data_IF_832706007389
#
_entry.id   IF_832706007389
#
_cell.length_a   1.000
_cell.length_b   1.000
_cell.length_c   1.000
_cell.angle_alpha   90.00
_cell.angle_beta   90.00
_cell.angle_gamma   90.00
#
_symmetry.space_group_name_H-M   'P 1'
#
loop_
_entity.id
_entity.type
_entity.pdbx_description
1 polymer ?
#
# COMPACT_ATOMS: atom_id res chain seq x y z
N UNK A 1 5.35 -7.26 17.90
CA UNK A 1 5.94 -7.47 16.46
C UNK A 1 6.09 -9.21 16.65
N UNK A 2 5.68 -9.81 15.82
CA UNK A 2 6.58 -11.01 15.84
C UNK A 2 7.67 -11.08 15.52
N UNK A 3 8.47 -12.20 16.58
CA UNK A 3 10.08 -12.02 16.66
C UNK A 3 10.56 -13.45 15.24
N UNK A 4 9.79 -13.63 14.82
CA UNK A 4 9.69 -15.00 13.62
C UNK A 4 9.00 -14.33 12.27
N UNK A 5 9.91 -14.63 11.19
CA UNK A 5 9.03 -14.64 9.39
C UNK A 5 8.09 -16.20 9.60
N UNK A 6 7.44 -16.13 8.89
CA UNK A 6 6.67 -17.68 8.48
C UNK A 6 7.32 -18.62 8.52
N UNK A 7 8.99 -18.65 7.95
CA UNK A 7 9.71 -19.91 7.81
C UNK A 7 10.57 -20.20 9.26
N UNK A 8 9.93 -19.75 10.13
CA UNK A 8 10.40 -19.77 11.76
C UNK A 8 12.19 -18.62 11.98
N UNK A 9 12.52 -17.95 10.91
CA UNK A 9 13.74 -17.38 11.07
C UNK A 9 12.99 -16.50 11.93
N UNK A 10 14.42 -15.53 13.12
CA UNK A 10 14.04 -14.32 13.76
C UNK A 10 14.06 -13.14 12.91
N UNK A 11 13.15 -12.62 13.06
CA UNK A 11 12.69 -10.84 11.97
C UNK A 11 14.26 -10.36 12.62
N UNK A 12 14.84 -9.25 11.43
CA UNK A 12 15.88 -8.38 12.02
C UNK A 12 16.88 -9.03 12.25
N UNK A 13 17.52 -10.27 11.17
CA UNK A 13 18.84 -10.98 11.81
C UNK A 13 19.11 -10.84 10.08
N UNK A 14 20.47 -10.06 10.31
CA UNK A 14 21.16 -9.50 8.96
C UNK A 14 21.51 -10.87 7.99
N UNK A 15 21.50 -11.83 8.77
CA UNK A 15 21.41 -13.29 7.94
C UNK A 15 20.40 -13.36 7.35
N UNK A 16 19.53 -13.07 7.38
CA UNK A 16 17.95 -13.76 6.75
C UNK A 16 17.60 -12.47 6.35
N UNK A 17 18.29 -11.07 5.89
CA UNK A 17 17.40 -10.03 5.33
C UNK A 17 18.35 -9.90 4.00
N UNK A 18 17.30 -9.13 3.16
CA UNK A 18 17.53 -8.74 1.61
C UNK A 18 17.74 -7.18 1.68
N UNK A 19 19.13 -6.54 1.95
CA UNK A 19 19.36 -5.35 2.39
C UNK A 19 18.27 -4.80 3.97
N UNK A 20 17.68 -4.19 4.21
CA UNK A 20 16.85 -3.80 5.05
C UNK A 20 15.71 -4.94 5.77
N UNK A 21 15.03 -5.40 4.84
CA UNK A 21 14.20 -6.73 4.27
C UNK A 21 14.22 -7.99 4.96
N UNK A 22 13.28 -8.61 5.60
CA UNK A 22 13.26 -9.89 6.03
C UNK A 22 13.02 -10.74 5.21
N UNK A 23 13.59 -11.83 4.53
CA UNK A 23 13.17 -13.18 3.75
C UNK A 23 12.07 -13.47 4.21
N UNK A 24 10.99 -13.85 3.48
CA UNK A 24 9.82 -14.75 3.57
C UNK A 24 9.59 -15.80 2.99
N UNK A 25 10.38 -15.31 1.76
CA UNK A 25 10.36 -16.60 0.74
C UNK A 25 11.77 -16.36 0.14
N UNK A 26 12.62 -17.20 0.29
CA UNK A 26 13.98 -16.99 -0.31
C UNK A 26 13.68 -16.40 -1.59
N UNK A 27 14.60 -15.52 -2.40
CA UNK A 27 14.39 -14.81 -4.09
C UNK A 27 13.28 -14.76 -4.53
N UNK A 28 11.96 -14.24 -3.55
CA UNK A 28 10.86 -14.47 -4.14
C UNK A 28 9.81 -13.21 -3.16
N UNK A 29 9.85 -13.88 -1.92
CA UNK A 29 8.85 -12.56 -0.84
C UNK A 29 9.82 -12.03 0.05
N UNK A 30 9.38 -10.33 0.28
CA UNK A 30 10.41 -10.03 1.40
C UNK A 30 9.21 -9.24 2.16
N UNK A 31 9.66 -8.88 3.08
CA UNK A 31 8.61 -7.69 4.01
C UNK A 31 9.62 -7.31 4.47
N UNK A 32 8.97 -5.83 4.96
CA UNK A 32 9.81 -4.84 5.76
C UNK A 32 8.52 -3.90 6.58
N UNK A 33 8.60 -4.12 7.88
CA UNK A 33 7.72 -3.65 8.47
C UNK A 33 8.03 -2.45 9.23
N UNK A 34 7.23 -1.50 9.36
CA UNK A 34 7.11 -0.29 10.16
C UNK A 34 7.42 -0.30 11.61
N UNK A 35 7.17 0.48 12.61
CA UNK A 35 7.36 0.54 13.83
C UNK A 35 5.44 0.86 14.31
N UNK A 36 4.91 1.61 13.51
CA UNK A 36 3.71 2.41 13.67
C UNK A 36 2.49 1.87 13.14
N UNK A 37 1.09 1.84 13.26
CA UNK A 37 0.40 1.39 12.81
C UNK A 37 -0.98 2.51 12.57
N UNK A 38 -1.66 2.90 11.28
CA UNK A 38 -2.27 4.15 10.98
C UNK A 38 -2.94 4.52 12.35
N UNK A 39 -3.70 3.36 12.83
CA UNK A 39 -4.32 3.82 14.31
C UNK A 39 -4.02 4.06 15.75
N UNK A 40 -2.54 4.84 15.39
CA UNK A 40 -1.59 4.61 16.08
C UNK A 40 -2.12 6.00 17.14
N UNK A 41 -1.58 6.22 18.48
CA UNK A 41 -2.42 7.24 19.26
C UNK A 41 -1.57 8.50 19.19
N UNK A 42 -0.50 8.35 18.44
CA UNK A 42 0.67 9.41 17.47
C UNK A 42 -0.26 10.56 16.37
N UNK A 43 -1.22 9.56 15.67
CA UNK A 43 -2.33 10.71 15.04
C UNK A 43 -3.15 11.49 15.41
N UNK A 44 -3.66 12.24 14.72
CA UNK A 44 -5.02 13.11 15.57
C UNK A 44 -6.16 12.13 15.70
N UNK A 45 -7.12 12.28 16.64
CA UNK A 45 -8.26 11.81 16.26
C UNK A 45 -9.23 12.12 15.36
N UNK A 46 -9.04 13.10 14.56
CA UNK A 46 -9.36 13.28 13.04
C UNK A 46 -9.12 12.61 12.06
N UNK A 47 -7.97 12.58 12.17
CA UNK A 47 -7.02 11.80 10.95
C UNK A 47 -6.61 10.19 11.16
N UNK A 48 -6.87 9.82 12.75
CA UNK A 48 -6.34 8.47 12.98
C UNK A 48 -7.30 7.76 12.62
N UNK A 49 -6.75 6.37 11.76
CA UNK A 49 -7.37 5.45 11.25
C UNK A 49 -8.70 5.33 10.34
N UNK A 50 -8.04 6.64 9.78
CA UNK A 50 -9.03 7.11 8.32
C UNK A 50 -8.28 7.36 6.81
N UNK A 51 -6.92 8.02 7.58
CA UNK A 51 -5.97 8.39 6.63
C UNK A 51 -5.21 7.28 5.62
N UNK A 52 -6.00 6.11 5.49
CA UNK A 52 -5.22 4.74 4.51
C UNK A 52 -4.76 5.05 3.00
N UNK A 53 -6.00 5.88 2.53
CA UNK A 53 -5.85 6.50 0.93
C UNK A 53 -4.62 7.47 1.19
N UNK A 54 -4.40 8.45 1.73
CA UNK A 54 -3.44 9.33 1.79
C UNK A 54 -2.11 8.74 2.33
N UNK A 55 -2.10 7.43 3.16
CA UNK A 55 -0.61 6.59 2.87
C UNK A 55 -0.57 6.31 1.96
N UNK A 56 -1.63 5.39 0.92
CA UNK A 56 -0.90 4.87 -0.37
C UNK A 56 -0.25 5.40 -1.00
N UNK A 57 -1.09 7.01 -1.24
CA UNK A 57 -0.93 7.95 -2.00
C UNK A 57 0.59 8.45 -1.40
N UNK A 58 1.28 8.38 -0.28
CA UNK A 58 2.96 8.91 0.01
C UNK A 58 3.32 7.49 -0.15
N UNK A 59 3.15 6.27 0.10
CA UNK A 59 3.88 4.99 -0.43
C UNK A 59 4.15 5.10 -1.62
N UNK A 60 3.57 4.83 -2.64
CA UNK A 60 3.99 5.25 -4.13
C UNK A 60 4.66 6.81 -4.64
N UNK A 61 4.45 8.25 -4.01
CA UNK A 61 5.06 8.74 -3.92
C UNK A 61 6.79 8.82 -3.63
N UNK A 62 6.87 7.83 -2.10
CA UNK A 62 7.83 7.70 -1.82
C UNK A 62 8.68 6.65 -2.75
N UNK A 63 8.04 6.08 -3.26
CA UNK A 63 8.78 4.71 -4.41
C UNK A 63 9.64 5.44 -5.49
N UNK A 64 8.51 6.64 -5.81
CA UNK A 64 9.36 7.71 -7.16
C UNK A 64 10.39 7.96 -6.67
N UNK A 65 10.63 8.79 -4.77
CA UNK A 65 12.24 9.19 -4.53
C UNK A 65 13.24 8.01 -4.28
N UNK A 66 12.76 6.76 -3.63
CA UNK A 66 13.51 6.03 -2.92
C UNK A 66 13.16 4.77 -3.62
N UNK A 67 14.50 3.75 -4.14
CA UNK A 67 14.38 2.46 -4.55
C UNK A 67 13.73 1.96 -3.41
N UNK A 68 12.95 0.55 -3.51
CA UNK A 68 12.66 -0.41 -2.43
C UNK A 68 13.75 -1.30 -1.81
N UNK A 69 14.85 -1.39 -2.56
CA UNK A 69 16.38 -1.70 -1.64
C UNK A 69 17.07 -0.70 -0.60
N UNK A 70 16.53 0.53 -0.68
CA UNK A 70 16.70 1.59 0.43
C UNK A 70 15.90 1.90 1.26
N UNK A 71 14.41 1.59 1.23
CA UNK A 71 13.43 1.40 2.47
C UNK A 71 13.98 1.03 3.60
N UNK A 72 13.60 1.02 4.69
CA UNK A 72 13.96 0.96 5.98
C UNK A 72 12.63 1.18 6.74
N UNK A 73 12.16 0.20 8.44
CA UNK A 73 10.99 0.64 8.68
C UNK A 73 10.74 2.28 9.48
N UNK A 74 12.26 3.19 9.15
CA UNK A 74 11.54 4.80 8.60
C UNK A 74 11.31 5.19 8.15
N UNK A 75 10.94 4.37 6.78
CA UNK A 75 11.18 5.43 5.68
C UNK A 75 9.16 4.56 5.59
N UNK A 76 9.11 3.22 6.11
CA UNK A 76 7.87 3.19 6.70
C UNK A 76 6.82 3.90 7.70
N UNK A 77 7.49 3.91 8.72
CA UNK A 77 6.51 5.38 8.94
C UNK A 77 7.06 6.64 8.87
N UNK A 78 7.70 7.03 7.95
CA UNK A 78 7.97 8.36 7.47
C UNK A 78 6.62 8.57 6.44
N UNK A 79 6.47 7.20 5.79
CA UNK A 79 5.02 7.21 4.56
C UNK A 79 3.89 7.66 5.68
N UNK A 80 3.35 7.08 6.88
CA UNK A 80 2.19 7.48 7.65
C UNK A 80 2.17 8.86 8.18
N UNK A 81 3.29 9.16 8.02
CA UNK A 81 3.68 10.70 8.65
C UNK A 81 3.12 11.37 7.89
N UNK A 82 4.02 11.61 6.76
CA UNK A 82 3.34 12.37 5.75
C UNK A 82 2.06 12.30 5.27
N UNK A 83 1.89 10.62 5.35
CA UNK A 83 0.24 10.44 5.06
C UNK A 83 -0.89 10.82 5.83
N UNK A 84 -0.70 11.23 7.09
CA UNK A 84 -1.42 12.03 8.02
C UNK A 84 -1.33 13.54 7.92
N UNK A 85 -0.23 14.40 7.74
CA UNK A 85 -0.13 15.62 6.86
C UNK A 85 -1.03 15.63 5.83
N UNK A 86 -0.93 15.01 4.71
CA UNK A 86 -1.57 14.75 3.46
C UNK A 86 -3.39 14.58 3.57
N UNK A 87 -3.52 13.52 4.75
CA UNK A 87 -4.86 13.44 4.58
C UNK A 87 -5.45 14.82 5.25
N UNK A 88 -4.65 15.34 6.66
CA UNK A 88 -5.69 16.46 7.18
C UNK A 88 -5.68 17.63 6.03
N UNK A 89 -4.75 17.78 5.44
CA UNK A 89 -5.37 18.30 3.87
C UNK A 89 -6.08 18.34 3.18
N UNK A 90 -6.34 17.00 3.11
CA UNK A 90 -7.67 16.92 2.25
C UNK A 90 -8.94 17.00 2.85
N UNK A 91 -8.98 16.60 3.87
CA UNK A 91 -9.97 16.41 5.19
C UNK A 91 -11.03 17.81 5.63
N UNK A 92 -9.84 18.66 5.37
CA UNK A 92 -9.39 20.27 5.86
C UNK A 92 -11.00 21.18 5.93
N UNK A 93 -11.58 20.90 4.34
CA UNK A 93 -13.08 21.45 3.97
C UNK A 93 -14.19 21.05 4.61
N UNK A 94 -13.82 19.31 5.15
CA UNK A 94 -14.96 18.45 5.45
C UNK A 94 -15.47 18.36 6.89
N UNK A 95 -16.77 19.02 7.02
CA UNK A 95 -17.65 19.26 7.96
C UNK A 95 -17.66 18.07 9.05
N UNK A 96 -18.19 17.32 7.96
CA UNK A 96 -18.71 16.05 8.59
C UNK A 96 -17.92 14.83 9.65
N UNK A 97 -17.95 14.56 10.93
CA UNK A 97 -17.25 13.99 11.83
C UNK A 97 -16.86 12.34 11.42
N UNK A 98 -17.78 11.81 10.58
CA UNK A 98 -17.56 10.17 9.97
C UNK A 98 -17.63 10.39 8.56
N UNK A 99 -17.25 11.32 8.14
CA UNK A 99 -17.04 11.27 6.75
C UNK A 99 -15.59 9.93 6.51
N UNK A 100 -15.83 9.54 5.29
CA UNK A 100 -15.10 8.47 4.98
C UNK A 100 -14.22 8.88 3.74
N UNK A 101 -13.10 9.07 3.63
CA UNK A 101 -12.58 9.82 2.80
C UNK A 101 -12.31 8.33 1.20
N UNK A 102 -12.39 9.22 0.02
CA UNK A 102 -12.92 8.66 -1.02
C UNK A 102 -11.67 9.25 -2.15
N UNK A 103 -11.81 8.80 -3.30
CA UNK A 103 -10.45 8.86 -4.34
C UNK A 103 -11.03 9.74 -4.52
N UNK A 104 -11.81 11.14 -4.45
CA UNK A 104 -12.33 12.19 -5.19
C UNK A 104 -11.61 13.03 -4.24
N UNK A 105 -11.89 12.71 -3.24
CA UNK A 105 -11.18 13.88 -2.00
C UNK A 105 -9.51 14.36 -1.85
N UNK A 106 -9.16 13.35 -2.58
CA UNK A 106 -7.25 13.37 -2.71
C UNK A 106 -6.96 14.68 -3.22
N UNK A 107 -6.46 15.45 -2.95
CA UNK A 107 -5.97 16.48 -3.55
C UNK A 107 -4.53 16.17 -4.66
N UNK A 108 -4.49 17.04 -5.87
CA UNK A 108 -3.22 16.60 -6.78
C UNK A 108 -1.84 16.77 -6.09
N UNK A 109 -1.89 18.25 -5.29
CA UNK A 109 -0.25 18.47 -4.93
C UNK A 109 -0.44 17.84 -3.43
N UNK A 110 0.51 17.34 -3.20
CA UNK A 110 1.38 16.01 -2.58
C UNK A 110 2.67 16.75 -2.07
N UNK A 111 3.56 16.03 -1.23
CA UNK A 111 4.40 16.62 -0.27
C UNK A 111 5.34 15.93 0.67
N UNK A 112 6.96 15.56 0.38
CA UNK A 112 7.46 14.48 1.32
C UNK A 112 8.77 15.32 0.69
N UNK A 113 9.50 15.77 1.92
CA UNK A 113 10.28 16.95 1.88
C UNK A 113 11.65 15.58 1.98
N UNK A 114 12.59 16.14 1.06
CA UNK A 114 12.40 17.72 0.69
C UNK A 114 12.01 17.86 -1.06
N UNK A 115 10.96 17.05 -1.23
CA UNK A 115 10.44 16.95 -2.44
C UNK A 115 8.85 17.55 -2.60
N UNK A 116 8.12 17.89 -3.42
CA UNK A 116 6.79 18.08 -4.01
C UNK A 116 6.57 17.11 -5.30
N UNK A 117 5.09 16.85 -5.44
CA UNK A 117 5.02 15.99 -6.85
C UNK A 117 3.52 16.48 -6.73
N UNK A 118 2.79 15.91 -7.82
CA UNK A 118 1.82 15.73 -8.43
C UNK A 118 1.07 14.91 -8.61
N UNK A 119 -0.21 14.09 -8.23
CA UNK A 119 -0.58 12.46 -8.70
C UNK A 119 -1.90 13.05 -9.31
N UNK A 120 -2.20 12.23 -10.46
CA UNK A 120 -3.55 12.12 -11.22
C UNK A 120 -3.55 10.66 -10.90
N UNK A 121 -5.22 10.26 -10.45
CA UNK A 121 -5.53 8.98 -10.05
C UNK A 121 -6.73 8.77 -11.73
N UNK A 122 -6.80 7.62 -11.96
CA UNK A 122 -7.70 7.22 -12.83
C UNK A 122 -7.59 5.86 -12.83
N UNK A 123 -9.52 5.76 -12.80
CA UNK A 123 -10.13 3.97 -12.65
C UNK A 123 -9.70 3.28 -14.23
N UNK A 124 -9.02 2.34 -13.66
CA UNK A 124 -8.59 0.81 -15.17
C UNK A 124 -9.23 0.19 -15.26
N UNK A 125 -9.50 -0.37 -13.84
CA UNK A 125 -10.36 -1.86 -13.74
C UNK A 125 -11.84 -1.78 -12.39
N UNK A 126 -12.77 -2.21 -13.09
CA UNK A 126 -14.21 -2.46 -12.20
C UNK A 126 -13.97 -3.98 -12.24
N UNK A 127 -13.64 -5.09 -11.40
CA UNK A 127 -13.78 -6.24 -11.07
C UNK A 127 -14.52 -6.91 -9.75
N UNK A 128 -14.46 -8.25 -9.57
CA UNK A 128 -14.89 -9.16 -8.41
C UNK A 128 -14.17 -10.24 -8.17
N UNK A 129 -13.54 -10.36 -7.49
CA UNK A 129 -12.83 -11.16 -6.71
C UNK A 129 -13.15 -12.87 -7.20
N UNK A 130 -14.32 -13.07 -7.02
CA UNK A 130 -14.92 -14.32 -8.06
C UNK A 130 -15.44 -14.76 -9.22
N UNK A 131 -15.58 -15.46 -9.60
CA UNK A 131 -16.24 -15.82 -11.19
C UNK A 131 -17.75 -15.72 -10.34
N UNK A 132 -18.51 -14.96 -10.17
CA UNK A 132 -19.65 -14.89 -10.38
C UNK A 132 -20.77 -14.27 -11.24
N UNK A 133 -20.00 -13.58 -12.77
CA UNK A 133 -20.55 -12.99 -13.38
C UNK A 133 -19.24 -13.04 -14.73
N UNK A 134 -19.91 -13.85 -15.70
CA UNK A 134 -18.86 -14.00 -16.82
C UNK A 134 -18.07 -13.00 -17.56
N UNK A 135 -18.72 -11.63 -17.18
CA UNK A 135 -18.16 -10.55 -17.89
C UNK A 135 -17.35 -9.65 -17.20
N UNK A 136 -16.90 -10.33 -15.52
CA UNK A 136 -16.40 -9.55 -14.91
C UNK A 136 -15.01 -9.96 -14.26
N UNK A 137 -14.30 -9.03 -14.40
CA UNK A 137 -12.47 -9.15 -14.28
C UNK A 137 -12.69 -9.98 -13.07
N UNK A 138 -11.80 -11.02 -13.00
CA UNK A 138 -10.86 -11.89 -11.91
C UNK A 138 -9.70 -10.97 -11.34
N UNK A 139 -9.34 -10.92 -10.22
CA UNK A 139 -7.86 -10.05 -10.10
C UNK A 139 -6.63 -10.51 -10.66
N UNK A 140 -6.53 -11.81 -11.75
CA UNK A 140 -5.35 -12.37 -12.05
C UNK A 140 -5.91 -11.36 -13.51
N UNK A 141 -6.90 -11.45 -14.02
CA UNK A 141 -7.16 -10.94 -15.01
C UNK A 141 -7.05 -9.40 -15.45
N UNK A 142 -7.37 -9.03 -14.31
CA UNK A 142 -7.36 -7.46 -14.07
C UNK A 142 -5.79 -6.89 -14.07
N UNK A 143 -5.08 -7.56 -12.98
CA UNK A 143 -3.50 -7.64 -12.17
C UNK A 143 -2.77 -7.69 -13.98
N UNK A 144 -3.35 -8.51 -14.97
CA UNK A 144 -2.55 -8.99 -15.75
C UNK A 144 -3.04 -7.24 -17.04
N UNK A 145 -3.98 -7.51 -16.99
CA UNK A 145 -4.07 -6.24 -17.58
C UNK A 145 -3.72 -4.61 -17.67
N UNK A 146 -3.37 -4.83 -15.66
CA UNK A 146 -2.90 -2.97 -15.31
C UNK A 146 -1.39 -3.16 -15.63
N UNK A 147 -1.14 -4.73 -15.42
CA UNK A 147 0.84 -4.54 -16.24
C UNK A 147 0.93 -4.60 -17.47
N UNK A 148 -0.19 -4.79 -18.00
CA UNK A 148 0.33 -4.98 -19.51
C UNK A 148 0.68 -3.93 -20.45
N UNK A 149 1.82 -4.06 -20.94
CA UNK A 149 2.94 -3.09 -21.95
C UNK A 149 3.24 -2.30 -20.69
N UNK A 150 3.69 -1.93 -19.73
CA UNK A 150 4.07 -1.37 -18.55
C UNK A 150 5.45 -2.10 -18.09
N UNK A 151 6.46 -1.12 -18.16
CA UNK A 151 7.63 -1.58 -17.38
C UNK A 151 7.43 -0.83 -15.70
N UNK A 152 6.31 0.00 -15.62
CA UNK A 152 6.67 0.52 -14.11
C UNK A 152 4.85 1.10 -14.27
N UNK A 153 4.33 0.98 -13.07
CA UNK A 153 3.07 0.88 -13.08
C UNK A 153 2.60 0.88 -11.24
N UNK A 154 1.79 2.22 -10.72
CA UNK A 154 1.65 2.15 -9.44
C UNK A 154 0.06 2.31 -9.56
N UNK A 155 -0.62 1.29 -8.48
CA UNK A 155 -1.66 1.58 -7.88
C UNK A 155 -3.14 1.39 -6.79
N UNK A 156 -4.01 1.71 -6.38
CA UNK A 156 -4.72 1.71 -5.60
C UNK A 156 -5.71 0.31 -5.38
N UNK A 157 -5.97 -0.44 -5.14
CA UNK A 157 -6.81 -1.63 -5.18
C UNK A 157 -8.03 -1.34 -3.74
N UNK A 158 -8.94 -0.97 -4.11
CA UNK A 158 -10.13 -0.41 -2.95
C UNK A 158 -10.81 -2.30 -3.05
N UNK A 159 -11.41 -2.70 -2.07
CA UNK A 159 -12.28 -3.73 -2.40
C UNK A 159 -13.04 -3.13 -1.49
N UNK A 160 -14.89 -3.04 -1.62
CA UNK A 160 -15.71 -2.72 -0.56
C UNK A 160 -16.64 -4.56 -0.92
N UNK A 161 -16.86 -4.68 0.81
CA UNK A 161 -17.43 -5.43 1.48
C UNK A 161 -18.83 -5.49 2.45
N UNK A 162 -19.38 -5.99 3.21
CA UNK A 162 -20.67 -5.79 3.70
C UNK A 162 -20.35 -5.16 5.05
N UNK A 163 -18.98 -5.36 5.84
CA UNK A 163 -18.55 -5.30 6.77
C UNK A 163 -17.49 -3.52 6.58
N UNK A 164 -17.16 -3.54 5.67
CA UNK A 164 -15.94 -1.94 5.46
C UNK A 164 -15.21 -2.35 3.95
N UNK A 165 -14.82 -1.17 3.63
CA UNK A 165 -13.62 -0.63 2.81
C UNK A 165 -12.46 -1.66 2.95
N UNK A 166 -11.55 -2.02 2.18
CA UNK A 166 -9.97 -2.30 2.35
C UNK A 166 -9.36 -1.63 1.12
N UNK A 167 -8.45 -0.93 1.36
CA UNK A 167 -7.62 -0.45 0.50
C UNK A 167 -5.84 -0.75 0.90
N UNK A 168 -5.48 -1.38 -0.47
CA UNK A 168 -4.15 -1.53 -0.68
C UNK A 168 -3.14 -0.80 -1.81
N UNK A 169 -2.24 -0.51 -1.71
CA UNK A 169 -1.08 -0.09 -2.75
C UNK A 169 -0.61 -1.01 -3.21
N UNK A 170 -0.08 -1.40 -4.51
CA UNK A 170 0.54 -2.03 -5.35
C UNK A 170 1.27 -1.65 -6.31
N UNK A 171 2.19 -2.19 -7.10
CA UNK A 171 2.42 -1.71 -8.16
C UNK A 171 3.78 -3.12 -8.55
N UNK A 172 4.69 -2.45 -10.47
CA UNK A 172 5.35 -3.02 -10.87
C UNK A 172 6.38 -2.09 -10.56
N UNK A 173 7.63 -1.67 -10.04
CA UNK A 173 8.58 -0.57 -9.92
C UNK A 173 9.75 -0.75 -11.28
N UNK A 174 9.89 -1.84 -11.68
CA UNK A 174 10.81 -2.60 -12.51
C UNK A 174 10.41 -3.53 -12.98
N UNK A 175 11.36 -4.13 -13.95
CA UNK A 175 10.77 -5.96 -14.88
C UNK A 175 11.38 -6.52 -13.47
N UNK A 176 10.49 -7.29 -12.64
CA UNK A 176 10.67 -8.92 -11.46
C UNK A 176 10.77 -8.02 -10.39
N UNK A 177 10.71 -6.36 -10.33
CA UNK A 177 9.70 -6.27 -9.18
C UNK A 177 8.78 -5.53 -8.84
N UNK A 178 7.75 -6.39 -8.09
CA UNK A 178 6.22 -5.82 -7.58
C UNK A 178 6.57 -5.11 -5.78
N UNK A 179 5.06 -4.75 -5.40
CA UNK A 179 5.10 -4.41 -4.30
C UNK A 179 3.46 -4.52 -4.03
N UNK A 180 3.37 -4.66 -2.36
CA UNK A 180 1.99 -4.42 -1.91
C UNK A 180 2.53 -3.38 -0.46
N UNK A 181 1.84 -2.41 -0.30
CA UNK A 181 1.87 -1.72 0.83
C UNK A 181 0.27 -1.36 1.57
N UNK A 182 0.46 -1.88 3.03
CA UNK A 182 -0.53 -1.62 4.13
C UNK A 182 -0.53 -1.54 4.98
N UNK A 183 -1.35 -0.85 5.54
CA UNK A 183 -1.20 0.19 6.60
C UNK A 183 -2.15 0.03 7.71
N UNK A 184 -3.26 -0.95 7.44
CA UNK A 184 -4.83 -1.12 7.82
C UNK A 184 -4.93 -2.56 8.63
N UNK A 185 -3.78 -3.53 8.18
CA UNK A 185 -4.18 -4.95 8.48
C UNK A 185 -3.82 -5.23 10.58
N UNK A 186 -4.95 -5.72 11.03
CA UNK A 186 -4.59 -5.93 12.28
C UNK A 186 -4.91 -7.98 12.11
N UNK A 187 -3.88 -8.38 13.30
CA UNK A 187 -4.11 -9.76 13.36
C UNK A 187 -4.20 -10.95 12.55
N UNK A 188 -4.41 -11.61 12.37
CA UNK A 188 -4.36 -13.06 11.33
C UNK A 188 -5.03 -12.66 9.98
N UNK A 189 -4.58 -12.78 8.95
CA UNK A 189 -3.22 -13.80 8.73
C UNK A 189 -2.29 -12.95 8.52
N UNK A 190 -1.77 -11.58 8.60
CA UNK A 190 -0.25 -10.96 8.10
C UNK A 190 0.40 -10.99 9.45
N UNK A 191 -0.60 -10.89 10.76
CA UNK A 191 -0.03 -10.73 11.84
C UNK A 191 -0.91 -11.97 12.86
N UNK A 192 0.05 -12.05 14.11
CA UNK A 192 -0.75 -12.56 15.19
C UNK A 192 -1.85 -11.90 15.85
N UNK A 193 -2.87 -12.20 16.13
CA UNK A 193 -3.81 -11.76 16.72
C UNK A 193 -3.73 -10.36 17.61
N UNK A 194 -4.25 -9.14 17.32
CA UNK A 194 -4.04 -8.48 18.35
C UNK A 194 -2.53 -7.40 17.99
N UNK A 195 -1.86 -7.79 17.07
CA UNK A 195 -0.81 -7.10 16.46
C UNK A 195 -1.42 -6.46 14.99
N UNK A 196 -0.32 -5.10 14.71
CA UNK A 196 -0.55 -4.37 13.91
C UNK A 196 0.04 -3.78 13.51
N UNK A 197 0.58 -2.98 12.90
CA UNK A 197 1.75 -2.70 12.09
C UNK A 197 1.58 -2.00 10.54
N UNK A 198 2.01 -1.16 9.94
CA UNK A 198 2.11 -1.10 8.79
C UNK A 198 3.40 -1.83 7.76
N UNK A 199 3.08 -1.97 7.00
CA UNK A 199 4.05 -2.76 6.05
C UNK A 199 4.28 -3.20 4.70
N UNK A 200 5.30 -2.86 4.04
CA UNK A 200 4.98 -3.23 2.66
C UNK A 200 5.56 -4.68 2.38
N UNK A 201 5.71 -5.32 1.57
CA UNK A 201 5.64 -6.68 0.95
C UNK A 201 6.78 -6.09 -0.47
N UNK A 202 7.64 -6.85 -0.80
CA UNK A 202 8.76 -6.86 -2.46
C UNK A 202 8.29 -8.49 -2.72
N UNK A 203 7.97 -7.99 -3.88
CA UNK A 203 7.92 -10.03 -4.71
C UNK A 203 8.39 -9.61 -5.83
N UNK A 204 9.22 -11.20 -6.63
CA UNK A 204 10.20 -11.33 -7.83
C UNK A 204 9.18 -11.49 -9.02
N UNK A 205 7.93 -12.06 -8.48
CA UNK A 205 7.48 -13.07 -9.47
C UNK A 205 5.74 -12.19 -9.56
N UNK A 206 4.84 -12.34 -10.25
CA UNK A 206 3.76 -12.07 -10.09
C UNK A 206 2.45 -13.11 -9.89
N UNK A 207 2.94 -13.88 -9.84
CA UNK A 207 2.41 -15.36 -9.23
C UNK A 207 2.08 -14.55 -7.45
N UNK A 208 3.30 -14.05 -6.70
CA UNK A 208 3.86 -13.81 -5.80
C UNK A 208 2.49 -12.74 -5.22
N UNK A 209 3.00 -11.63 -5.86
CA UNK A 209 2.08 -10.73 -6.05
C UNK A 209 0.71 -10.81 -5.88
N UNK A 210 -0.18 -11.74 -6.87
CA UNK A 210 -1.48 -12.24 -6.77
C UNK A 210 -1.79 -12.82 -5.42
N UNK A 211 -0.97 -13.77 -5.20
CA UNK A 211 -1.00 -14.04 -3.96
C UNK A 211 -1.39 -13.42 -2.65
N UNK A 212 -0.29 -12.25 -2.62
CA UNK A 212 -0.13 -12.03 -1.30
C UNK A 212 -1.43 -10.57 -0.92
N UNK A 213 -2.10 -10.33 -2.56
CA UNK A 213 -3.25 -9.26 -2.46
C UNK A 213 -4.36 -10.20 -2.30
N UNK A 214 -4.30 -11.37 -2.99
CA UNK A 214 -5.65 -12.26 -2.42
C UNK A 214 -5.61 -12.41 -0.82
N UNK A 215 -4.49 -12.87 0.11
CA UNK A 215 -4.82 -13.16 0.94
C UNK A 215 -5.61 -12.08 2.02
N UNK A 216 -4.75 -10.75 1.47
CA UNK A 216 -4.60 -9.27 2.51
C UNK A 216 -5.77 -9.09 1.87
N UNK A 217 -6.79 -9.25 0.66
CA UNK A 217 -7.64 -8.31 0.66
C UNK A 217 -9.43 -9.43 1.13
N UNK A 218 -8.74 -10.53 0.70
CA UNK A 218 -10.07 -11.45 1.48
C UNK A 218 -11.76 -11.69 0.55
N UNK A 219 -11.50 -11.27 -0.49
CA UNK A 219 -12.50 -11.34 -1.17
C UNK A 219 -13.32 -10.14 -1.45
N UNK A 220 -14.30 -10.27 -2.49
CA UNK A 220 -15.50 -9.07 -2.69
C UNK A 220 -15.64 -8.40 -4.00
N UNK A 221 -16.51 -7.23 -4.48
CA UNK A 221 -16.19 -6.37 -5.49
C UNK A 221 -15.04 -5.28 -5.06
N UNK A 222 -14.17 -5.35 -6.62
CA UNK A 222 -13.06 -4.49 -6.27
C UNK A 222 -12.65 -3.52 -7.50
N UNK A 223 -12.10 -2.76 -7.08
CA UNK A 223 -11.84 -1.25 -8.24
C UNK A 223 -10.38 -1.38 -7.88
N UNK A 224 -9.50 -0.69 -9.01
CA UNK A 224 -8.31 -0.80 -9.43
C UNK A 224 -7.98 0.79 -9.94
N UNK A 225 -7.50 1.61 -9.38
CA UNK A 225 -6.85 2.76 -10.11
C UNK A 225 -5.86 3.59 -9.78
N UNK A 226 -4.97 3.44 -11.08
CA UNK A 226 -3.49 3.76 -11.44
C UNK A 226 -2.95 5.17 -11.01
N UNK A 227 -2.46 5.24 -9.83
CA UNK A 227 -1.85 7.03 -9.62
C UNK A 227 -0.52 7.47 -10.37
N UNK A 228 -0.72 7.84 -11.28
CA UNK A 228 0.59 8.48 -11.95
C UNK A 228 1.41 10.26 -11.12
N UNK A 229 2.56 9.18 -10.56
CA UNK A 229 2.79 10.67 -10.25
C UNK A 229 3.28 11.23 -11.49
N UNK A 230 3.70 13.17 -11.03
CA UNK A 230 4.45 13.73 -12.18
C UNK A 230 5.00 15.05 -11.40
N UNK A 231 5.61 15.86 -12.38
CA UNK A 231 6.09 16.81 -11.23
C UNK A 231 6.89 16.92 -9.57
N UNK A 232 7.95 15.73 -10.23
CA UNK A 232 8.31 15.31 -8.78
C UNK A 232 9.33 16.44 -8.74
N UNK A 233 9.65 17.04 -8.00
CA UNK A 233 10.91 18.12 -8.24
C UNK A 233 11.26 18.55 -6.88
N UNK A 234 12.93 19.09 -6.21
CA UNK A 234 12.78 19.37 -4.56
C UNK A 234 11.78 20.53 -4.71
N UNK A 235 11.53 20.80 -3.56
CA UNK A 235 11.13 22.10 -2.82
C UNK A 235 12.32 23.19 -3.17
N UNK A 236 11.25 24.46 -3.19
CA UNK A 236 11.97 25.57 -3.44
C UNK A 236 12.61 26.51 -1.89
#
# INVERSE_FOLDING_TARGET
>A
MTSKTPNGSPRGCPEHMWHNWDTEYAGDLYSLLGNIHQASTTFSLQSRGKQTLCNIVMAIGMIQIYDLKAWSAAVVDSVLVNGDNYCRECIKDIKEENYELSIDDLKTECEIFPYTFKIKISNVVDGTMFLLRSKSFNLFKALRYFFDDYDRRFGIITVSKYNGKRQLGFGKTRDLEYFMFDCESVGVPMFPDGQAVAYILRTTTFNRLLHVLTLTLRGGDFFIFEVKTTQLVPMK
#
